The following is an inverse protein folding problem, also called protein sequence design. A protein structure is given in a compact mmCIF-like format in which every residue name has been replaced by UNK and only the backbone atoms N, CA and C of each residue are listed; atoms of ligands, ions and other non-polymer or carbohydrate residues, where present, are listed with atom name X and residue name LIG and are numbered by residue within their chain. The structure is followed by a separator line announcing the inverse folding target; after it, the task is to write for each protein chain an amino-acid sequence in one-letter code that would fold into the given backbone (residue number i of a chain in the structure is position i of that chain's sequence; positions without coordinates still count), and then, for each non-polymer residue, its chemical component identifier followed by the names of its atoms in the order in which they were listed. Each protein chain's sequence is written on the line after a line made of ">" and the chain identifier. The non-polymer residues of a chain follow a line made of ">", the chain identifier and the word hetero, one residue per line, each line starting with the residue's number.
data_IF_599206963830
#
_entry.id   IF_599206963830
#
_cell.length_a   1.000
_cell.length_b   1.000
_cell.length_c   1.000
_cell.angle_alpha   90.00
_cell.angle_beta   90.00
_cell.angle_gamma   90.00
#
_symmetry.space_group_name_H-M   'P 1'
#
loop_
_entity.id
_entity.type
_entity.pdbx_description
1 polymer ?
#
# COMPACT_ATOMS: atom_id res chain seq x y z
N UNK A 1 8.03 -5.22 19.61
CA UNK A 1 7.09 -5.82 18.41
C UNK A 1 8.10 -5.61 17.23
N UNK A 2 7.90 -6.49 16.42
CA UNK A 2 8.82 -6.58 15.09
C UNK A 2 7.68 -6.44 14.01
N UNK A 3 7.24 -5.40 13.08
CA UNK A 3 6.68 -5.40 12.29
C UNK A 3 7.22 -5.64 10.54
N UNK A 4 6.92 -6.60 9.53
CA UNK A 4 7.72 -6.57 8.41
C UNK A 4 6.39 -6.41 7.00
N UNK A 5 7.09 -5.47 6.63
CA UNK A 5 5.97 -4.27 4.96
C UNK A 5 7.02 -5.35 3.71
N UNK A 6 6.07 -5.91 2.70
CA UNK A 6 6.74 -6.02 1.63
C UNK A 6 6.65 -4.99 0.56
N UNK A 7 7.42 -4.26 -0.17
CA UNK A 7 7.47 -3.65 -1.49
C UNK A 7 8.16 -3.74 -2.54
N UNK A 8 7.63 -3.60 -3.82
CA UNK A 8 8.80 -3.52 -5.09
C UNK A 8 9.81 -2.66 -4.40
N UNK A 9 10.97 -2.86 -5.03
CA UNK A 9 12.51 -2.49 -5.11
C UNK A 9 12.30 -0.77 -6.14
N UNK A 10 12.06 0.20 -5.12
CA UNK A 10 12.88 1.85 -5.38
C UNK A 10 12.97 2.86 -4.68
N UNK A 11 12.84 4.05 -4.80
CA UNK A 11 13.47 4.84 -3.89
C UNK A 11 12.29 5.31 -2.51
N UNK A 12 11.05 5.06 -3.06
CA UNK A 12 10.21 5.25 -2.21
C UNK A 12 9.99 4.55 -1.15
N UNK A 13 10.80 2.76 -1.59
CA UNK A 13 9.97 1.52 -0.14
C UNK A 13 11.75 2.35 0.56
N UNK A 14 12.90 2.89 0.17
CA UNK A 14 13.97 3.34 0.63
C UNK A 14 13.43 4.79 1.72
N UNK A 15 12.57 5.41 1.49
CA UNK A 15 12.06 6.43 2.02
C UNK A 15 10.89 6.02 3.47
N UNK A 16 10.38 4.60 2.92
CA UNK A 16 9.53 4.34 3.70
C UNK A 16 10.35 3.59 4.95
N UNK A 17 11.64 2.84 4.98
CA UNK A 17 12.14 2.62 5.52
C UNK A 17 12.68 3.72 6.54
N UNK A 18 13.20 4.60 6.21
CA UNK A 18 13.55 5.75 6.40
C UNK A 18 12.32 6.62 8.03
N UNK A 19 11.19 6.18 7.44
CA UNK A 19 9.79 6.53 8.41
C UNK A 19 10.01 5.66 8.97
N UNK A 20 9.49 4.60 8.48
CA UNK A 20 10.08 3.61 9.80
C UNK A 20 11.07 3.01 11.14
N UNK A 21 11.74 3.86 10.14
CA UNK A 21 12.84 3.95 11.74
C UNK A 21 12.85 5.16 12.79
N UNK A 22 11.96 6.36 12.22
CA UNK A 22 11.55 7.68 12.95
C UNK A 22 10.19 7.02 13.91
N UNK A 23 9.47 5.80 13.13
CA UNK A 23 8.03 5.21 14.32
C UNK A 23 9.03 4.43 15.39
N UNK A 24 9.83 3.74 14.72
CA UNK A 24 10.51 2.79 16.33
C UNK A 24 11.44 3.60 16.62
N UNK A 25 11.91 5.04 16.89
CA UNK A 25 12.73 5.76 17.80
C UNK A 25 11.37 6.36 18.77
N UNK A 26 9.82 6.50 18.23
CA UNK A 26 8.58 7.17 19.07
C UNK A 26 7.95 6.06 19.86
N UNK A 27 8.03 4.60 19.08
CA UNK A 27 7.54 3.77 19.78
C UNK A 27 8.01 2.69 20.59
N UNK A 28 9.13 2.53 19.71
CA UNK A 28 9.69 1.01 20.10
C UNK A 28 9.81 -0.41 19.41
N UNK A 29 8.63 0.05 18.83
CA UNK A 29 7.90 -0.77 17.30
C UNK A 29 8.74 -0.50 16.07
N UNK A 30 9.99 -2.14 16.00
CA UNK A 30 10.39 -2.53 15.10
C UNK A 30 9.95 -2.24 13.41
N UNK A 31 10.54 -1.29 13.15
CA UNK A 31 9.44 -1.95 11.24
C UNK A 31 10.23 -2.29 10.16
N UNK A 32 10.55 -3.80 9.66
CA UNK A 32 11.18 -3.64 8.65
C UNK A 32 10.74 -3.92 7.35
N UNK A 33 11.22 -3.04 6.51
CA UNK A 33 10.41 -2.90 4.53
C UNK A 33 11.37 -3.86 3.65
N UNK A 34 10.73 -4.92 3.37
CA UNK A 34 11.63 -5.95 2.73
C UNK A 34 11.10 -5.38 1.27
N UNK A 35 12.25 -5.54 0.70
CA UNK A 35 12.25 -5.53 -0.99
C UNK A 35 12.36 -6.08 -2.08
N UNK A 36 11.40 -6.10 -2.99
CA UNK A 36 11.27 -6.98 -4.43
C UNK A 36 11.66 -7.03 -5.57
N UNK A 37 11.97 -7.06 -6.69
CA UNK A 37 12.54 -6.51 -7.31
C UNK A 37 10.90 -6.08 -8.27
N UNK A 38 10.80 -5.07 -9.48
CA UNK A 38 9.17 -4.85 -9.64
C UNK A 38 8.99 -6.54 -10.70
N UNK A 39 9.80 -7.02 -11.37
CA UNK A 39 9.23 -8.25 -12.07
C UNK A 39 8.97 -9.35 -11.47
N UNK A 40 9.31 -9.63 -10.04
CA UNK A 40 8.92 -10.74 -9.30
C UNK A 40 8.11 -10.20 -7.84
N UNK A 41 7.61 -8.71 -7.90
CA UNK A 41 7.27 -8.64 -6.72
C UNK A 41 5.80 -8.72 -6.41
N UNK A 42 4.89 -8.99 -7.35
CA UNK A 42 3.40 -9.48 -8.17
C UNK A 42 3.23 -10.91 -7.91
N UNK A 43 4.18 -12.13 -8.21
CA UNK A 43 4.38 -13.31 -8.18
C UNK A 43 5.01 -13.63 -6.28
N UNK A 44 5.96 -12.96 -6.01
CA UNK A 44 5.77 -13.14 -4.52
C UNK A 44 4.73 -12.60 -3.20
N UNK A 45 4.35 -11.51 -3.77
CA UNK A 45 3.26 -11.05 -2.95
C UNK A 45 1.47 -11.71 -3.21
N UNK A 46 1.54 -12.36 -3.97
CA UNK A 46 0.60 -13.22 -4.51
C UNK A 46 0.74 -14.89 -3.97
N UNK A 47 1.64 -15.12 -4.13
CA UNK A 47 2.49 -16.74 -3.42
C UNK A 47 1.83 -16.78 -1.82
N UNK A 48 2.42 -15.72 -1.04
CA UNK A 48 2.31 -14.99 0.30
C UNK A 48 0.88 -15.68 0.72
N UNK A 49 -0.23 -14.21 -0.12
CA UNK A 49 -1.70 -14.17 -0.24
C UNK A 49 -2.07 -15.74 -0.30
N UNK A 50 -1.77 -16.85 -0.80
CA UNK A 50 -2.20 -18.01 -1.77
C UNK A 50 -2.29 -19.52 -0.25
N UNK A 51 -0.57 -18.94 -0.22
CA UNK A 51 0.08 -19.63 1.12
C UNK A 51 -0.87 -19.68 2.35
N UNK A 52 -1.90 -18.01 2.66
CA UNK A 52 -2.00 -17.83 4.00
C UNK A 52 -0.73 -17.78 4.70
N UNK A 53 0.15 -17.48 4.67
CA UNK A 53 1.45 -17.09 5.04
C UNK A 53 1.56 -15.98 5.82
N UNK A 54 2.19 -16.30 7.15
CA UNK A 54 2.55 -14.99 7.95
C UNK A 54 3.89 -14.16 7.96
N UNK A 55 4.77 -14.13 6.83
CA UNK A 55 6.00 -13.60 6.45
C UNK A 55 5.88 -12.24 6.50
N UNK A 56 4.55 -11.58 6.51
CA UNK A 56 4.37 -10.38 6.14
C UNK A 56 3.05 -9.66 6.61
N UNK A 57 2.99 -8.07 7.60
CA UNK A 57 2.45 -8.05 8.06
C UNK A 57 1.40 -6.85 7.38
N UNK A 58 2.20 -6.24 6.35
CA UNK A 58 1.46 -5.52 5.47
C UNK A 58 2.13 -5.78 4.37
N UNK A 59 1.55 -5.30 3.44
CA UNK A 59 2.15 -5.36 1.80
C UNK A 59 1.62 -4.10 0.96
N UNK A 60 2.53 -3.02 0.86
CA UNK A 60 1.91 -2.27 -0.23
C UNK A 60 1.97 -2.28 -1.62
N UNK A 61 0.60 -2.77 -1.90
CA UNK A 61 -0.12 -3.53 -2.97
C UNK A 61 0.13 -2.52 -4.42
N UNK A 62 -0.23 -2.97 -5.46
CA UNK A 62 -0.76 -1.98 -6.52
C UNK A 62 -2.13 -2.14 -5.85
N UNK A 63 -2.99 -0.78 -7.06
CA UNK A 63 -4.54 -0.74 -6.57
C UNK A 63 -5.21 -1.57 -7.32
N UNK A 64 -4.62 -2.26 -8.43
CA UNK A 64 -5.25 -3.23 -9.46
C UNK A 64 -5.43 -4.40 -8.43
N UNK A 65 -4.94 -4.47 -7.82
CA UNK A 65 -4.83 -5.97 -6.72
C UNK A 65 -6.21 -5.69 -5.51
N UNK A 66 -6.51 -4.64 -5.41
CA UNK A 66 -7.76 -4.27 -4.20
C UNK A 66 -8.48 -4.92 -4.21
N UNK A 67 -9.66 -5.52 -5.46
CA UNK A 67 -10.74 -6.14 -5.91
C UNK A 67 -10.63 -7.70 -5.48
N UNK A 68 -9.76 -8.34 -6.44
CA UNK A 68 -9.00 -9.56 -5.93
C UNK A 68 -8.68 -9.53 -4.19
N UNK A 69 -8.11 -8.86 -3.59
CA UNK A 69 -7.74 -9.00 -2.30
C UNK A 69 -8.94 -8.81 -0.94
N UNK A 70 -9.46 -8.10 -1.58
CA UNK A 70 -10.62 -7.83 -0.80
C UNK A 70 -11.70 -9.09 -1.09
N UNK A 71 -11.86 -9.65 -2.31
CA UNK A 71 -12.96 -10.76 -2.78
C UNK A 71 -12.80 -11.83 -1.90
N UNK A 72 -11.00 -11.85 -1.85
CA UNK A 72 -10.64 -13.43 -2.09
C UNK A 72 -9.81 -13.65 -0.51
N UNK A 73 -10.38 -12.65 0.69
CA UNK A 73 -10.01 -12.60 1.73
C UNK A 73 -8.48 -12.16 2.13
N UNK A 74 -7.74 -11.66 1.54
CA UNK A 74 -6.35 -11.55 1.53
C UNK A 74 -6.59 -10.20 2.22
N UNK A 75 -7.61 -9.54 2.40
CA UNK A 75 -7.15 -7.77 2.55
C UNK A 75 -7.97 -8.26 4.65
N UNK A 76 -7.82 -6.78 5.36
CA UNK A 76 -8.44 -6.86 6.75
C UNK A 76 -9.15 -5.11 5.96
N UNK A 77 -10.87 -5.70 6.06
CA UNK A 77 -11.60 -4.79 6.07
C UNK A 77 -11.13 -3.67 7.09
N UNK A 78 -10.88 -2.21 6.54
CA UNK A 78 -10.65 -1.01 7.52
C UNK A 78 -11.76 0.16 7.24
N UNK A 79 -12.60 -0.12 7.17
CA UNK A 79 -13.52 0.43 7.07
C UNK A 79 -14.07 1.57 8.66
N UNK A 80 -13.99 0.72 9.67
CA UNK A 80 -13.86 1.54 11.06
C UNK A 80 -12.52 2.61 11.13
N UNK A 81 -11.80 1.58 11.14
CA UNK A 81 -10.24 2.35 11.26
C UNK A 81 -10.40 3.86 10.09
N UNK A 82 -10.78 3.96 9.03
CA UNK A 82 -10.99 4.93 7.94
C UNK A 82 -11.74 6.22 9.20
N UNK A 83 -12.95 5.53 9.50
CA UNK A 83 -13.72 6.69 10.36
C UNK A 83 -13.52 7.32 11.70
N UNK A 84 -12.70 6.17 12.20
CA UNK A 84 -12.23 6.42 13.36
C UNK A 84 -11.05 7.62 13.15
N UNK A 85 -10.23 7.27 12.39
CA UNK A 85 -8.71 8.28 11.76
C UNK A 85 -9.01 9.45 10.90
N UNK A 86 -10.37 9.74 10.50
CA UNK A 86 -11.62 10.75 9.47
C UNK A 86 -10.06 10.66 8.38
N UNK A 87 -9.80 9.57 7.95
CA UNK A 87 -9.18 9.31 6.72
C UNK A 87 -9.41 10.11 5.38
N UNK A 88 -11.11 9.82 5.39
CA UNK A 88 -11.51 10.54 4.14
C UNK A 88 -11.39 11.88 3.78
N UNK A 89 -11.55 12.91 4.65
CA UNK A 89 -10.79 14.18 5.02
C UNK A 89 -9.54 14.68 4.77
N UNK A 90 -8.33 13.49 5.00
CA UNK A 90 -7.20 13.74 5.05
C UNK A 90 -6.30 13.23 3.63
N UNK A 91 -7.38 12.33 3.14
CA UNK A 91 -6.69 11.78 2.29
C UNK A 91 -7.41 12.49 1.07
N UNK A 92 -7.00 12.53 -0.44
CA UNK A 92 -8.28 13.11 -1.94
C UNK A 92 -9.45 12.36 -1.95
N UNK A 93 -10.64 12.68 -2.32
CA UNK A 93 -11.78 11.23 -2.77
C UNK A 93 -10.99 10.74 -3.71
N UNK A 94 -10.26 10.67 -4.60
CA UNK A 94 -9.82 9.77 -5.84
C UNK A 94 -9.54 9.21 -5.24
N UNK A 95 -7.74 9.66 -3.95
CA UNK A 95 -7.08 8.31 -3.94
C UNK A 95 -7.91 7.64 -2.78
N UNK A 96 -9.07 7.52 -1.88
CA UNK A 96 -9.97 7.24 -1.56
C UNK A 96 -10.80 6.20 -2.00
N UNK A 97 -11.33 6.37 -2.99
CA UNK A 97 -12.09 5.63 -4.10
C UNK A 97 -11.31 4.65 -4.74
N UNK A 98 -10.33 4.50 -5.18
CA UNK A 98 -9.58 4.13 -6.54
C UNK A 98 -8.57 3.54 -5.66
N UNK A 99 -8.09 4.09 -4.80
CA UNK A 99 -6.67 2.99 -4.14
C UNK A 99 -6.99 2.33 -2.94
N UNK A 100 -8.60 2.65 -2.47
CA UNK A 100 -9.02 1.70 -0.78
C UNK A 100 -10.22 1.07 -1.06
N UNK A 101 -11.56 1.50 -1.32
CA UNK A 101 -13.35 1.53 -1.99
C UNK A 101 -13.25 0.34 -2.55
N UNK A 102 -13.76 -0.73 -2.18
CA UNK A 102 -13.93 -1.65 -3.22
C UNK A 102 -15.25 -2.68 -2.65
N UNK A 103 -15.91 -2.86 -3.59
CA UNK A 103 -16.55 -2.29 -4.63
C UNK A 103 -16.75 -0.56 -4.46
N UNK A 104 -16.56 0.02 -6.02
CA UNK A 104 -16.56 1.33 -6.00
C UNK A 104 -17.80 1.66 -5.46
N UNK A 105 -18.20 2.92 -4.78
CA UNK A 105 -19.44 3.26 -3.88
C UNK A 105 -19.94 2.52 -3.25
N UNK A 106 -19.39 1.52 -2.36
CA UNK A 106 -19.86 0.82 -1.36
C UNK A 106 -19.34 1.45 0.14
N UNK A 107 -18.74 2.22 0.71
CA UNK A 107 -18.33 2.94 1.46
C UNK A 107 -17.25 1.43 2.38
N UNK A 108 -16.75 1.02 1.45
CA UNK A 108 -16.01 -0.28 2.22
C UNK A 108 -14.72 -0.23 1.80
N UNK A 109 -14.12 0.14 3.30
CA UNK A 109 -12.22 0.40 2.42
C UNK A 109 -11.55 -0.89 3.36
N UNK A 110 -10.33 -1.22 2.61
CA UNK A 110 -9.51 -2.10 2.11
C UNK A 110 -8.02 -1.95 2.52
N UNK A 111 -7.84 -0.93 1.74
CA UNK A 111 -6.28 -0.69 1.98
C UNK A 111 -5.93 0.91 2.38
N UNK A 112 -5.39 1.51 2.77
CA UNK A 112 -4.72 3.04 2.63
C UNK A 112 -3.67 3.63 1.87
N UNK A 113 -4.24 4.67 1.29
CA UNK A 113 -3.25 4.88 -0.13
C UNK A 113 -2.06 5.68 0.76
N UNK A 114 -1.02 5.45 0.47
CA UNK A 114 0.32 5.59 0.75
C UNK A 114 1.18 6.23 -0.42
N UNK A 115 0.93 5.98 -1.59
CA UNK A 115 1.64 6.23 -3.07
C UNK A 115 0.82 6.77 -4.07
N UNK A 116 1.27 7.06 -5.03
CA UNK A 116 0.13 7.51 -5.64
C UNK A 116 0.57 7.91 -7.24
N UNK A 117 0.59 7.15 -8.00
CA UNK A 117 1.59 7.62 -9.54
C UNK A 117 0.36 8.06 -10.40
N UNK A 118 0.81 9.51 -11.64
CA UNK A 118 0.16 10.00 -12.67
C UNK A 118 1.12 9.95 -13.53
N UNK A 119 0.31 9.67 -14.71
CA UNK A 119 0.54 9.74 -16.24
C UNK A 119 0.92 11.00 -16.79
N UNK A 120 1.47 11.46 -17.26
CA UNK A 120 2.17 12.57 -17.98
C UNK A 120 2.61 12.75 -19.30
N UNK A 121 2.70 13.58 -19.67
CA UNK A 121 3.56 14.15 -20.87
C UNK A 121 4.37 14.66 -20.88
N UNK A 122 6.15 13.97 -20.57
CA UNK A 122 7.13 15.07 -20.65
C UNK A 122 7.46 15.07 -22.14
N UNK A 123 7.78 16.55 -22.89
CA UNK A 123 8.27 17.11 -23.95
C UNK A 123 9.50 17.67 -23.89
N UNK A 124 10.05 17.66 -24.99
CA UNK A 124 11.63 18.17 -24.97
C UNK A 124 11.18 19.71 -25.48
N UNK A 125 11.21 20.86 -24.78
CA UNK A 125 10.97 22.29 -25.10
C UNK A 125 11.95 22.96 -26.34
N UNK A 126 12.97 22.42 -26.62
CA UNK A 126 13.59 23.24 -27.69
C UNK A 126 12.88 22.66 -29.24
N UNK A 127 12.05 20.99 -28.90
CA UNK A 127 11.60 20.59 -30.68
C UNK A 127 10.11 21.59 -30.25
N UNK A 128 10.04 22.08 -29.65
CA UNK A 128 8.29 22.74 -29.94
C UNK A 128 8.53 24.12 -29.95
#
# INVERSE_FOLDING_TARGET
>A
TELTILWAEWDPANYLQELANEYEKETGVKVTVETVNWPDFQDKAFMEFNAHADAYDMVVGDSQWLGAGATEGHYVELTDLVKETDLTKVMTPASMTYYSEYPKGSGRYWAIPLEADAVGWAYRKDWF
#
